data_IF_211166606042
#
_entry.id   IF_211166606042
#
_cell.length_a   1.000
_cell.length_b   1.000
_cell.length_c   1.000
_cell.angle_alpha   90.00
_cell.angle_beta   90.00
_cell.angle_gamma   90.00
#
_symmetry.space_group_name_H-M   'P 1'
#
loop_
_entity.id
_entity.type
_entity.pdbx_description
1 polymer ?
#
# COMPACT_ATOMS: atom_id res chain seq x y z
N UNK A 1 16.97 21.30 -50.59
CA UNK A 1 16.30 22.63 -49.52
C UNK A 1 15.30 21.97 -49.06
N UNK A 2 15.21 21.44 -47.75
CA UNK A 2 13.64 21.02 -47.10
C UNK A 2 14.79 20.50 -45.69
N UNK A 3 14.84 21.01 -44.85
CA UNK A 3 16.05 21.08 -43.47
C UNK A 3 15.00 20.04 -42.49
N UNK A 4 16.07 19.34 -41.72
CA UNK A 4 15.97 18.41 -40.85
C UNK A 4 15.63 19.06 -39.67
N UNK A 5 14.23 18.21 -39.21
CA UNK A 5 13.17 18.31 -38.30
C UNK A 5 14.04 17.55 -37.09
N UNK A 6 14.33 18.13 -35.94
CA UNK A 6 14.75 17.01 -34.86
C UNK A 6 13.78 16.58 -34.28
N UNK A 7 13.14 15.35 -33.99
CA UNK A 7 12.48 14.35 -33.51
C UNK A 7 12.87 14.83 -31.57
N UNK A 8 12.11 15.17 -30.73
CA UNK A 8 12.26 15.46 -28.92
C UNK A 8 12.46 13.72 -28.71
N UNK A 9 13.69 14.09 -28.35
CA UNK A 9 14.39 12.64 -27.64
C UNK A 9 14.56 12.81 -26.45
N UNK A 10 14.00 13.51 -25.08
CA UNK A 10 14.21 13.51 -24.03
C UNK A 10 12.94 13.66 -23.18
N UNK A 11 11.55 12.85 -23.42
CA UNK A 11 10.25 12.91 -22.98
C UNK A 11 9.83 11.38 -22.29
N UNK A 12 10.40 10.29 -23.06
CA UNK A 12 9.74 8.81 -22.67
C UNK A 12 10.03 8.88 -21.37
N UNK A 13 11.63 9.15 -20.59
CA UNK A 13 12.42 8.55 -19.86
C UNK A 13 11.43 9.25 -18.14
N UNK A 14 11.11 10.67 -18.35
CA UNK A 14 10.07 11.61 -17.49
C UNK A 14 8.64 10.54 -17.00
N UNK A 15 8.34 10.73 -18.22
CA UNK A 15 6.94 10.03 -18.14
C UNK A 15 6.68 8.01 -17.57
N UNK A 16 8.13 8.01 -18.24
CA UNK A 16 8.12 6.53 -17.52
C UNK A 16 8.46 5.99 -15.99
N UNK A 17 9.07 7.24 -15.27
CA UNK A 17 8.64 7.57 -14.28
C UNK A 17 7.61 8.07 -13.34
N UNK A 18 7.02 8.88 -13.41
CA UNK A 18 5.84 9.21 -13.39
C UNK A 18 4.33 8.34 -13.48
N UNK A 19 4.50 7.51 -14.69
CA UNK A 19 3.43 6.44 -14.10
C UNK A 19 3.62 5.09 -13.49
N UNK A 20 5.36 4.69 -13.10
CA UNK A 20 5.21 3.72 -11.85
C UNK A 20 5.12 4.41 -10.69
N UNK A 21 5.35 5.61 -10.72
CA UNK A 21 4.56 6.23 -9.33
C UNK A 21 3.84 6.32 -8.94
N UNK A 22 2.51 6.65 -10.18
CA UNK A 22 1.17 6.81 -10.18
C UNK A 22 0.45 5.73 -10.06
N UNK A 23 1.10 4.44 -10.48
CA UNK A 23 0.50 2.93 -10.99
C UNK A 23 1.10 2.39 -9.06
N UNK A 24 1.70 2.84 -9.02
CA UNK A 24 2.35 2.26 -7.29
C UNK A 24 1.61 3.12 -6.59
N UNK A 25 1.15 3.99 -6.31
CA UNK A 25 -0.07 4.82 -5.97
C UNK A 25 -1.35 4.40 -5.35
N UNK A 26 -1.61 4.39 -7.02
CA UNK A 26 -2.95 3.34 -7.10
C UNK A 26 -3.19 2.20 -6.41
N UNK A 27 -2.21 1.22 -6.80
CA UNK A 27 -2.18 0.22 -5.87
C UNK A 27 -2.05 0.19 -4.45
N UNK A 28 -1.52 0.85 -4.08
CA UNK A 28 -1.16 1.41 -2.35
C UNK A 28 -3.15 2.01 -1.64
N UNK A 29 -3.52 2.65 -2.62
CA UNK A 29 -4.86 3.22 -2.34
C UNK A 29 -6.10 2.34 -1.91
N UNK A 30 -6.04 1.44 -3.34
CA UNK A 30 -6.70 0.20 -3.72
C UNK A 30 -6.26 -1.14 -2.22
N UNK A 31 -5.29 -0.93 -1.87
CA UNK A 31 -5.24 -2.09 -0.64
C UNK A 31 -5.90 -1.41 0.27
N UNK A 32 -5.30 -0.14 0.68
CA UNK A 32 -6.47 0.38 2.11
C UNK A 32 -7.76 0.45 2.29
N UNK A 33 -8.29 0.75 0.93
CA UNK A 33 -9.73 0.63 0.71
C UNK A 33 -10.45 -0.96 0.86
N UNK A 34 -9.70 -1.71 0.14
CA UNK A 34 -9.79 -3.40 0.32
C UNK A 34 -10.24 -3.69 1.66
N UNK A 35 -8.91 -3.24 2.24
CA UNK A 35 -8.56 -3.72 3.92
C UNK A 35 -9.59 -2.90 4.46
N UNK A 36 -10.37 -1.83 4.57
CA UNK A 36 -11.60 -1.41 5.23
C UNK A 36 -12.42 -1.82 5.18
N UNK A 37 -12.62 -1.83 3.78
CA UNK A 37 -13.52 -2.72 3.42
C UNK A 37 -14.27 -4.19 4.11
N UNK A 38 -13.19 -4.83 3.73
CA UNK A 38 -13.02 -6.23 4.52
C UNK A 38 -13.62 -6.50 5.54
N UNK A 39 -13.01 -5.25 6.24
CA UNK A 39 -12.77 -5.38 7.48
C UNK A 39 -14.56 -4.88 8.04
N UNK A 40 -15.29 -4.36 7.84
CA UNK A 40 -16.64 -3.40 7.99
C UNK A 40 -17.26 -5.17 7.44
N UNK A 41 -17.65 -5.26 6.34
CA UNK A 41 -18.01 -6.58 5.70
C UNK A 41 -17.85 -7.57 6.52
N UNK A 42 -16.59 -8.32 7.00
CA UNK A 42 -16.45 -9.23 7.83
C UNK A 42 -17.12 -8.60 9.46
N UNK A 43 -17.07 -8.00 10.01
CA UNK A 43 -17.68 -7.45 11.01
C UNK A 43 -19.46 -7.66 11.23
N UNK A 44 -19.91 -7.67 9.97
CA UNK A 44 -21.19 -7.45 9.82
C UNK A 44 -21.62 -8.63 9.39
N UNK A 45 -21.31 -9.49 8.44
CA UNK A 45 -21.56 -10.67 7.83
C UNK A 45 -21.41 -11.69 8.48
N UNK A 46 -20.13 -11.80 9.04
CA UNK A 46 -19.16 -13.20 9.69
C UNK A 46 -19.39 -13.35 11.48
N UNK A 47 -19.30 -12.25 11.61
CA UNK A 47 -19.46 -12.02 13.44
C UNK A 47 -20.52 -11.00 14.04
N UNK A 48 -22.03 -11.24 13.00
CA UNK A 48 -22.76 -10.07 13.99
C UNK A 48 -23.03 -10.04 15.46
N UNK A 49 -23.17 -8.73 16.10
CA UNK A 49 -22.75 -8.93 17.44
C UNK A 49 -24.70 -9.41 18.18
N UNK A 50 -24.81 -10.85 17.93
CA UNK A 50 -26.11 -10.82 18.43
C UNK A 50 -26.33 -12.55 18.93
N UNK A 51 -26.69 -13.04 19.72
CA UNK A 51 -26.58 -14.43 20.03
C UNK A 51 -27.03 -16.05 19.39
N UNK A 52 -27.97 -15.95 18.42
CA UNK A 52 -27.85 -16.25 17.42
C UNK A 52 -26.62 -16.38 16.75
N UNK A 53 -26.16 -14.88 16.27
CA UNK A 53 -24.68 -15.09 15.69
C UNK A 53 -24.02 -15.73 16.09
N UNK A 54 -23.31 -15.91 18.01
CA UNK A 54 -22.37 -16.66 18.48
C UNK A 54 -22.49 -17.99 18.06
N UNK A 55 -23.74 -18.11 18.11
CA UNK A 55 -23.99 -20.09 17.23
C UNK A 55 -23.94 -20.28 16.02
N UNK A 56 -24.39 -19.03 15.41
CA UNK A 56 -24.03 -19.65 13.69
C UNK A 56 -22.70 -19.22 13.32
N UNK A 57 -21.74 -18.43 14.13
CA UNK A 57 -20.58 -18.18 14.06
C UNK A 57 -19.57 -19.47 13.18
N UNK A 58 -19.48 -20.52 13.81
CA UNK A 58 -18.48 -21.36 13.53
C UNK A 58 -19.11 -22.31 12.21
N UNK A 59 -20.09 -22.18 11.55
CA UNK A 59 -20.52 -22.58 9.95
C UNK A 59 -20.73 -21.16 9.37
N UNK A 60 -20.65 -20.30 9.72
CA UNK A 60 -20.54 -18.66 8.83
C UNK A 60 -18.98 -18.54 8.45
N UNK A 61 -18.17 -19.00 10.29
CA UNK A 61 -16.67 -18.86 9.94
C UNK A 61 -15.99 -19.79 8.70
N UNK A 62 -16.56 -20.61 8.35
CA UNK A 62 -15.84 -21.48 7.39
C UNK A 62 -16.45 -21.80 6.32
N UNK A 63 -17.44 -20.85 6.03
CA UNK A 63 -17.87 -20.18 4.71
C UNK A 63 -16.59 -19.44 3.80
N UNK A 64 -16.75 -19.60 2.66
CA UNK A 64 -15.45 -19.24 1.39
C UNK A 64 -15.48 -17.46 1.67
N UNK A 65 -16.07 -16.83 1.48
CA UNK A 65 -16.48 -15.81 1.87
C UNK A 65 -15.99 -14.93 3.18
N UNK A 66 -15.64 -15.22 4.16
CA UNK A 66 -15.76 -15.03 5.64
C UNK A 66 -14.64 -15.41 5.65
N UNK A 67 -13.91 -16.40 5.27
CA UNK A 67 -12.27 -16.97 4.98
C UNK A 67 -11.70 -15.92 4.42
N UNK A 68 -11.84 -15.31 2.84
CA UNK A 68 -11.41 -14.93 2.12
C UNK A 68 -11.41 -12.97 2.88
N UNK A 69 -12.18 -12.85 3.32
CA UNK A 69 -12.35 -12.02 4.18
C UNK A 69 -11.12 -11.52 5.23
N UNK A 70 -11.17 -12.58 6.06
CA UNK A 70 -10.14 -12.92 7.54
C UNK A 70 -8.76 -13.09 6.56
N UNK A 71 -8.58 -13.29 5.32
CA UNK A 71 -6.78 -13.51 4.44
C UNK A 71 -6.63 -11.91 4.75
N UNK A 72 -8.20 -11.13 3.60
CA UNK A 72 -7.71 -10.06 3.21
C UNK A 72 -7.07 -9.06 4.43
N UNK A 73 -7.94 -9.25 5.94
CA UNK A 73 -7.20 -8.36 6.65
C UNK A 73 -6.59 -8.88 7.36
N UNK A 74 -6.02 -9.93 7.62
CA UNK A 74 -4.56 -10.70 7.86
C UNK A 74 -3.52 -9.96 7.15
N UNK A 75 -3.49 -10.83 5.73
CA UNK A 75 -2.15 -10.07 4.91
C UNK A 75 -2.38 -8.56 4.70
N UNK A 76 -3.70 -7.93 4.65
CA UNK A 76 -3.74 -6.67 3.54
C UNK A 76 -2.87 -5.68 5.51
N UNK A 77 -3.51 -6.17 6.32
CA UNK A 77 -2.45 -5.55 7.59
C UNK A 77 -1.18 -5.53 8.05
N UNK A 78 -0.30 -6.77 7.38
CA UNK A 78 0.75 -6.80 7.26
C UNK A 78 1.10 -6.22 6.50
N UNK A 79 0.83 -5.68 5.00
CA UNK A 79 1.88 -5.21 4.04
C UNK A 79 1.82 -3.69 4.17
N UNK A 80 0.39 -3.03 4.39
CA UNK A 80 0.65 -1.63 4.99
C UNK A 80 1.56 -1.59 6.39
N UNK A 81 1.62 -2.05 7.34
CA UNK A 81 2.85 -2.08 8.07
C UNK A 81 4.05 -2.40 7.46
N UNK A 82 4.35 -2.80 6.40
CA UNK A 82 5.69 -3.12 5.65
C UNK A 82 5.97 -2.17 4.88
N UNK A 83 4.91 -1.27 4.48
CA UNK A 83 5.07 0.25 3.67
C UNK A 83 5.50 0.93 4.37
N UNK A 84 4.82 1.17 5.33
CA UNK A 84 5.22 2.29 6.73
C UNK A 84 6.58 2.25 7.47
N UNK A 85 7.00 0.86 7.52
CA UNK A 85 8.44 0.60 8.09
C UNK A 85 9.31 1.24 6.95
N UNK A 86 9.22 0.99 5.75
CA UNK A 86 9.86 1.28 3.97
C UNK A 86 10.17 2.32 4.22
N UNK A 87 8.62 3.09 4.56
CA UNK A 87 8.90 4.80 4.90
C UNK A 87 10.12 5.21 5.62
N UNK A 88 9.74 4.71 6.97
CA UNK A 88 10.62 5.15 8.18
C UNK A 88 11.95 4.97 8.09
N UNK A 89 11.92 3.75 6.88
CA UNK A 89 13.90 3.63 7.27
C UNK A 89 14.07 4.35 5.95
N UNK A 90 13.69 4.74 5.36
CA UNK A 90 14.16 5.44 4.04
C UNK A 90 14.14 7.28 5.01
N UNK A 91 13.46 7.63 5.62
CA UNK A 91 13.22 9.18 6.41
C UNK A 91 14.69 8.71 7.54
N UNK A 92 14.86 7.92 8.01
CA UNK A 92 16.03 7.72 8.63
C UNK A 92 17.21 7.50 8.31
N UNK A 93 17.11 6.82 6.90
CA UNK A 93 18.59 7.30 6.45
C UNK A 93 18.97 8.14 5.80
N UNK A 94 17.95 9.74 5.22
CA UNK A 94 18.23 10.33 4.85
C UNK A 94 18.47 11.58 6.31
N UNK A 95 17.67 11.02 7.57
CA UNK A 95 18.74 12.08 8.51
C UNK A 95 19.95 11.56 8.95
N UNK A 96 20.28 10.17 8.58
CA UNK A 96 21.73 9.94 9.35
C UNK A 96 22.19 10.72 8.02
N UNK A 97 22.27 10.46 6.96
CA UNK A 97 23.35 10.90 6.17
C UNK A 97 23.57 12.38 5.91
N UNK A 98 22.13 13.42 6.22
CA UNK A 98 22.22 14.92 6.96
C UNK A 98 23.37 15.11 7.77
N UNK A 99 23.27 14.43 8.58
CA UNK A 99 24.14 14.21 9.87
C UNK A 99 25.65 14.39 10.01
N UNK A 100 25.73 13.24 8.88
CA UNK A 100 27.01 12.64 8.24
C UNK A 100 28.44 13.88 7.31
N UNK A 101 27.09 14.48 6.21
CA UNK A 101 27.55 15.32 5.74
C UNK A 101 27.81 16.89 6.53
N UNK A 102 27.27 16.86 7.46
CA UNK A 102 27.63 18.32 8.06
C UNK A 102 28.94 18.42 8.87
N UNK A 103 29.62 17.38 9.80
CA UNK A 103 30.33 16.82 10.43
C UNK A 103 32.02 17.25 9.70
N UNK A 104 32.03 17.55 8.29
CA UNK A 104 33.37 17.86 8.01
C UNK A 104 33.06 19.19 7.33
N UNK A 105 32.18 20.31 7.87
CA UNK A 105 31.89 21.99 7.94
C UNK A 105 32.26 22.23 9.28
N UNK A 106 32.60 21.79 10.06
CA UNK A 106 32.85 22.66 11.18
C UNK A 106 34.46 21.98 11.92
N UNK A 107 35.47 21.66 11.13
CA UNK A 107 37.11 21.59 11.47
C UNK A 107 37.53 22.06 10.33
#
# INVERSE_FOLDING_TARGET
MSESSPTPKQDDTVMNHLYKYAFLFVLYSSHIIIYHCSSILHATYCTPFTWIGLLQSPFVATSPYCVSFQWIIYYGGIYIRHTWMIVGMFVIHTFLSWKTLIKPLHN
#
